data_IF_570988057676
#
_entry.id   IF_570988057676
#
_cell.length_a   1.000
_cell.length_b   1.000
_cell.length_c   1.000
_cell.angle_alpha   90.00
_cell.angle_beta   90.00
_cell.angle_gamma   90.00
#
_symmetry.space_group_name_H-M   'P 1'
#
loop_
_entity.id
_entity.type
_entity.pdbx_description
1 polymer ?
#
# COMPACT_ATOMS: atom_id res chain seq x y z
N UNK A 1 -7.83 -0.12 21.73
CA UNK A 1 -8.64 1.12 21.33
C UNK A 1 -8.47 0.53 19.79
N UNK A 2 -10.19 0.25 19.04
CA UNK A 2 -10.10 -0.06 17.68
C UNK A 2 -10.75 1.94 17.42
N UNK A 3 -9.38 2.04 16.40
CA UNK A 3 -9.62 3.62 15.43
C UNK A 3 -10.25 2.65 14.67
N UNK A 4 -11.80 3.69 14.91
CA UNK A 4 -12.77 3.87 13.50
C UNK A 4 -11.81 4.19 12.27
N UNK A 5 -11.61 3.23 11.52
CA UNK A 5 -11.10 3.52 9.97
C UNK A 5 -12.45 4.41 10.00
N UNK A 6 -11.94 5.53 9.13
CA UNK A 6 -12.44 7.12 8.48
C UNK A 6 -13.22 6.35 6.98
N UNK A 7 -14.46 6.45 6.53
CA UNK A 7 -15.13 5.56 5.68
C UNK A 7 -14.07 5.51 4.50
N UNK A 8 -14.12 4.58 3.76
CA UNK A 8 -12.77 4.51 3.28
C UNK A 8 -14.04 5.14 1.53
N UNK A 9 -12.78 5.91 0.61
CA UNK A 9 -13.75 6.86 -0.28
C UNK A 9 -14.09 5.93 -1.40
N UNK A 10 -15.53 6.06 -1.85
CA UNK A 10 -15.88 5.60 -2.71
C UNK A 10 -15.40 4.74 -3.69
N UNK A 11 -14.35 5.29 -3.90
CA UNK A 11 -13.09 4.48 -4.96
C UNK A 11 -12.61 3.35 -4.55
N UNK A 12 -11.90 3.28 -3.39
CA UNK A 12 -11.82 2.25 -2.28
C UNK A 12 -12.79 1.17 -2.31
N UNK A 13 -13.92 1.42 -2.17
CA UNK A 13 -15.27 0.54 -1.79
C UNK A 13 -15.45 -0.17 -3.51
N UNK A 14 -15.32 0.55 -4.51
CA UNK A 14 -15.48 -0.28 -5.66
C UNK A 14 -14.30 -1.39 -5.85
N UNK A 15 -12.71 -0.47 -5.92
CA UNK A 15 -11.71 -1.58 -5.87
C UNK A 15 -12.34 -2.91 -4.62
N UNK A 16 -12.66 -2.81 -3.68
CA UNK A 16 -12.97 -3.96 -2.85
C UNK A 16 -14.10 -4.49 -3.76
N UNK A 17 -15.13 -4.34 -3.94
CA UNK A 17 -16.41 -4.74 -4.55
C UNK A 17 -15.08 -5.94 -5.94
N UNK A 18 -14.77 -4.82 -6.10
CA UNK A 18 -14.11 -5.85 -8.22
C UNK A 18 -13.22 -6.87 -7.17
N UNK A 19 -12.02 -6.87 -6.75
CA UNK A 19 -11.09 -7.86 -5.97
C UNK A 19 -12.18 -9.38 -5.67
N UNK A 20 -13.14 -8.92 -4.40
CA UNK A 20 -14.02 -9.91 -4.32
C UNK A 20 -14.64 -10.74 -5.82
N UNK A 21 -15.38 -9.96 -6.52
CA UNK A 21 -15.94 -10.48 -8.12
C UNK A 21 -15.15 -11.38 -8.37
N UNK A 22 -13.54 -10.99 -8.88
CA UNK A 22 -12.54 -11.52 -9.41
C UNK A 22 -12.10 -13.32 -8.38
N UNK A 23 -12.32 -13.00 -7.20
CA UNK A 23 -11.99 -13.76 -6.36
C UNK A 23 -13.04 -15.05 -6.58
N UNK A 24 -14.38 -14.72 -6.30
CA UNK A 24 -15.18 -15.55 -5.76
C UNK A 24 -16.13 -16.19 -7.28
N UNK A 25 -16.13 -14.95 -8.20
CA UNK A 25 -17.26 -14.97 -9.59
C UNK A 25 -16.68 -15.31 -10.52
N UNK A 26 -15.62 -14.66 -11.00
CA UNK A 26 -14.76 -14.80 -11.83
C UNK A 26 -13.84 -15.82 -12.02
N UNK A 27 -13.03 -16.27 -10.81
CA UNK A 27 -11.91 -16.86 -10.64
C UNK A 27 -10.65 -17.12 -11.37
N UNK A 28 -10.70 -15.90 -11.99
CA UNK A 28 -9.56 -15.43 -13.21
C UNK A 28 -8.17 -15.41 -12.12
N UNK A 29 -7.15 -15.64 -12.69
CA UNK A 29 -5.58 -15.47 -11.53
C UNK A 29 -5.29 -14.13 -12.19
N UNK A 30 -5.20 -13.30 -11.07
CA UNK A 30 -5.26 -11.67 -11.46
C UNK A 30 -3.96 -11.34 -10.45
N UNK A 31 -3.43 -10.44 -10.75
CA UNK A 31 -2.43 -9.25 -10.64
C UNK A 31 -3.36 -8.51 -10.17
N UNK A 32 -3.48 -7.74 -8.34
CA UNK A 32 -3.99 -6.63 -8.22
C UNK A 32 -3.65 -5.39 -7.22
N UNK A 33 -3.03 -4.44 -8.44
CA UNK A 33 -1.93 -3.66 -8.31
C UNK A 33 -2.59 -2.90 -7.05
N UNK A 34 -2.52 -1.71 -6.04
CA UNK A 34 -2.95 -1.00 -5.01
C UNK A 34 -2.76 -0.61 -4.72
N UNK A 35 -2.88 1.22 -4.38
CA UNK A 35 -2.25 2.09 -3.74
C UNK A 35 -3.35 1.73 -1.93
N UNK A 36 -4.36 1.21 -1.63
CA UNK A 36 -5.38 1.17 -0.71
C UNK A 36 -4.79 0.07 0.04
N UNK A 37 -4.36 0.67 1.48
CA UNK A 37 -3.57 -0.16 2.67
C UNK A 37 -4.86 -1.25 2.96
N UNK A 38 -6.09 -0.72 2.81
CA UNK A 38 -7.58 -1.16 3.53
C UNK A 38 -7.52 -2.52 3.03
N UNK A 39 -7.26 -2.98 1.67
CA UNK A 39 -7.20 -4.09 1.22
C UNK A 39 -6.67 -5.37 1.30
N UNK A 40 -5.77 -4.92 2.05
CA UNK A 40 -4.40 -5.76 2.64
C UNK A 40 -5.16 -6.82 3.34
N UNK A 41 -6.11 -6.55 4.12
CA UNK A 41 -7.11 -7.49 5.35
C UNK A 41 -7.43 -8.60 4.62
N UNK A 42 -8.03 -9.05 3.01
CA UNK A 42 -8.65 -9.11 1.99
C UNK A 42 -8.40 -10.98 2.34
N UNK A 43 -7.03 -11.20 2.22
CA UNK A 43 -6.37 -12.46 2.42
C UNK A 43 -6.63 -12.90 3.53
N UNK A 44 -6.72 -12.64 4.94
CA UNK A 44 -7.67 -13.08 6.00
C UNK A 44 -8.86 -13.72 6.03
N UNK A 45 -9.50 -12.99 4.91
CA UNK A 45 -11.01 -13.31 4.92
C UNK A 45 -11.00 -14.20 3.38
N UNK A 46 -10.15 -14.72 2.99
CA UNK A 46 -10.39 -15.16 1.40
C UNK A 46 -8.89 -16.02 1.08
N UNK A 47 -9.05 -17.29 1.32
CA UNK A 47 -8.03 -18.03 1.01
C UNK A 47 -7.40 -18.00 -0.26
N UNK A 48 -8.48 -17.70 -1.04
CA UNK A 48 -7.70 -17.58 -2.76
C UNK A 48 -6.61 -16.74 -2.74
N UNK A 49 -6.74 -15.35 -2.01
CA UNK A 49 -6.17 -14.23 -2.29
C UNK A 49 -4.78 -14.54 -1.48
N UNK A 50 -3.97 -13.51 -1.93
CA UNK A 50 -2.43 -13.69 -0.73
C UNK A 50 -1.89 -12.19 -1.16
N UNK A 51 -1.33 -11.21 -0.49
CA UNK A 51 -0.72 -10.39 -0.46
C UNK A 51 0.82 -10.37 -0.46
N UNK A 52 1.34 -9.50 -1.79
CA UNK A 52 2.70 -9.59 -2.62
C UNK A 52 2.85 -7.97 -2.58
N UNK A 53 4.30 -7.89 -1.93
CA UNK A 53 4.76 -6.61 -1.89
C UNK A 53 6.20 -6.81 -2.79
N UNK A 54 6.74 -5.00 -3.17
CA UNK A 54 7.59 -5.17 -4.12
C UNK A 54 8.52 -4.30 -2.69
N UNK A 55 9.58 -5.17 -3.25
CA UNK A 55 11.09 -5.59 -1.80
C UNK A 55 11.97 -4.08 -2.69
N UNK A 56 11.89 -3.23 -1.27
CA UNK A 56 13.03 -2.10 -1.45
C UNK A 56 13.94 -2.10 -0.59
N UNK A 57 15.11 -1.75 -0.43
CA UNK A 57 15.96 -1.31 0.68
C UNK A 57 16.21 -0.09 1.32
N UNK A 58 16.07 0.91 2.13
CA UNK A 58 16.93 1.93 2.37
C UNK A 58 18.02 2.01 3.04
N UNK A 59 19.04 2.30 2.26
CA UNK A 59 20.44 2.43 2.70
C UNK A 59 20.60 4.43 2.81
N UNK A 60 20.97 4.62 3.90
CA UNK A 60 21.71 6.08 4.53
C UNK A 60 20.77 7.00 3.40
N UNK A 61 19.22 6.98 3.85
CA UNK A 61 18.14 8.13 3.11
C UNK A 61 18.09 7.66 2.12
N UNK A 62 18.33 6.78 0.75
CA UNK A 62 17.97 7.03 -0.19
C UNK A 62 17.60 5.38 -0.20
N UNK A 63 16.32 5.31 -1.51
CA UNK A 63 15.49 4.08 -1.27
C UNK A 63 15.86 3.03 -2.75
N UNK A 64 16.41 1.88 -2.81
CA UNK A 64 16.96 1.35 -3.55
C UNK A 64 15.54 0.01 -3.70
N UNK A 65 15.18 0.52 -5.24
CA UNK A 65 14.26 -0.58 -5.03
C UNK A 65 15.03 -2.01 -5.99
N UNK A 66 14.79 -3.36 -5.11
CA UNK A 66 15.29 -4.43 -5.90
C UNK A 66 14.87 -4.95 -6.52
N UNK A 67 13.39 -4.83 -6.94
CA UNK A 67 13.03 -5.54 -7.99
C UNK A 67 12.54 -7.10 -8.01
N UNK A 68 12.15 -6.70 -6.53
CA UNK A 68 12.41 -8.49 -5.38
C UNK A 68 10.28 -8.35 -5.18
N UNK A 69 9.73 -9.57 -4.89
CA UNK A 69 8.42 -9.64 -4.61
C UNK A 69 8.60 -10.38 -3.69
N UNK A 70 7.94 -10.14 -2.22
CA UNK A 70 8.14 -10.75 -1.37
C UNK A 70 6.64 -10.60 -0.73
N UNK A 71 6.27 -11.69 -0.01
CA UNK A 71 4.87 -12.51 0.70
C UNK A 71 4.94 -11.28 2.08
N UNK A 72 3.45 -11.15 1.89
CA UNK A 72 2.79 -10.31 3.34
C UNK A 72 2.38 -8.97 2.64
N UNK A 73 1.80 -8.08 3.38
CA UNK A 73 1.04 -6.91 3.38
C UNK A 73 2.48 -5.87 3.40
N UNK A 74 2.28 -4.95 2.77
CA UNK A 74 2.90 -3.24 2.85
C UNK A 74 3.03 -3.02 4.30
N UNK A 75 4.13 -2.68 4.88
CA UNK A 75 3.75 -2.15 6.45
C UNK A 75 3.85 -0.58 6.33
N UNK A 76 4.14 0.28 5.48
CA UNK A 76 4.81 1.76 5.30
C UNK A 76 4.36 2.02 3.97
N UNK A 77 4.16 3.53 3.66
CA UNK A 77 4.02 4.05 2.80
C UNK A 77 5.67 4.71 2.54
N UNK A 78 6.22 4.94 1.44
CA UNK A 78 7.42 5.50 1.17
C UNK A 78 7.52 6.87 0.04
N UNK A 79 5.98 7.65 0.61
CA UNK A 79 6.09 8.77 -0.14
C UNK A 79 7.16 9.81 0.08
N UNK A 80 7.58 9.91 1.36
CA UNK A 80 8.54 10.83 1.71
C UNK A 80 9.88 10.75 1.18
N UNK A 81 10.47 9.25 1.35
CA UNK A 81 11.47 8.85 0.62
C UNK A 81 11.80 8.95 -0.49
N UNK A 82 10.83 8.73 -1.79
CA UNK A 82 10.17 9.17 -2.85
C UNK A 82 10.37 10.00 -3.42
N UNK A 83 9.56 11.00 -2.57
CA UNK A 83 9.95 12.49 -2.87
C UNK A 83 10.91 13.08 -2.80
N UNK A 84 12.13 12.79 -1.83
CA UNK A 84 13.57 13.29 -1.28
C UNK A 84 13.94 12.96 -2.78
N UNK A 85 13.67 11.71 -3.15
CA UNK A 85 14.54 11.12 -4.66
C UNK A 85 14.44 11.83 -5.65
N UNK A 86 13.11 12.27 -5.58
CA UNK A 86 12.35 12.91 -6.87
C UNK A 86 13.29 14.90 -7.00
N UNK A 87 13.69 14.75 -5.65
CA UNK A 87 14.63 16.21 -5.44
C UNK A 87 13.89 17.43 -4.81
N UNK A 88 12.54 17.04 -3.81
CA UNK A 88 11.65 17.85 -3.51
C UNK A 88 12.26 18.28 -2.07
N UNK A 89 12.59 20.27 -2.35
CA UNK A 89 13.52 20.56 -1.06
C UNK A 89 12.84 19.67 0.83
N UNK A 90 14.10 20.22 1.15
CA UNK A 90 14.28 19.84 2.60
C UNK A 90 12.85 20.18 3.46
N UNK A 91 12.38 21.48 2.96
CA UNK A 91 11.92 22.22 3.87
C UNK A 91 10.04 21.99 3.90
N UNK A 92 9.93 21.29 2.42
CA UNK A 92 8.16 20.62 2.11
C UNK A 92 8.13 19.22 2.75
N UNK A 93 9.77 18.49 2.77
CA UNK A 93 9.86 17.03 3.37
C UNK A 93 9.66 17.26 5.13
N UNK A 94 10.01 18.62 5.66
CA UNK A 94 9.93 18.60 6.97
C UNK A 94 8.58 18.59 7.19
N UNK A 95 7.95 19.35 6.37
CA UNK A 95 6.41 19.82 6.53
C UNK A 95 5.57 19.33 6.59
N UNK A 96 5.43 18.09 5.65
CA UNK A 96 4.60 16.58 5.12
C UNK A 96 4.53 15.97 6.39
N UNK A 97 6.13 15.94 6.91
CA UNK A 97 6.56 14.89 8.29
C UNK A 97 5.73 15.08 9.15
N UNK A 98 5.43 16.50 9.48
CA UNK A 98 5.20 17.30 11.07
C UNK A 98 3.53 16.64 10.68
N UNK A 99 3.14 16.93 9.56
CA UNK A 99 1.46 16.93 9.05
C UNK A 99 1.27 15.33 9.80
N UNK A 100 2.16 14.37 8.81
CA UNK A 100 1.67 12.73 9.18
C UNK A 100 1.87 12.27 10.49
N UNK A 101 3.11 12.91 11.48
CA UNK A 101 3.05 12.75 12.83
C UNK A 101 2.40 13.23 13.86
N UNK A 102 1.08 13.92 13.48
CA UNK A 102 0.21 14.55 14.72
C UNK A 102 -0.90 14.35 14.18
#
# INVERSE_FOLDING_TARGET
MKSAAAPAPLTAGIAWATALALANEVKALTFFATHYFELTILPDQHAAMANVIWTQLSMKGHVVFLHQIQEGPANRSFGLQVAKLAGVPDSILQAAKDKLGS
#
